data_IF_333353067448
#
_entry.id   IF_333353067448
#
_cell.length_a   1.000
_cell.length_b   1.000
_cell.length_c   1.000
_cell.angle_alpha   90.00
_cell.angle_beta   90.00
_cell.angle_gamma   90.00
#
_symmetry.space_group_name_H-M   'P 1'
#
loop_
_entity.id
_entity.type
_entity.pdbx_description
1 polymer ?
#
# COMPACT_ATOMS: atom_id res chain seq x y z
N UNK A 1 20.28 -0.16 -19.47
CA UNK A 1 19.26 -0.24 -19.13
C UNK A 1 18.37 -1.22 -20.24
N UNK A 2 17.40 -2.02 -19.42
CA UNK A 2 16.59 -2.56 -20.46
C UNK A 2 14.81 -2.53 -20.13
N UNK A 3 14.09 -1.52 -20.74
CA UNK A 3 12.66 -2.01 -20.45
C UNK A 3 11.58 -3.17 -20.53
N UNK A 4 11.05 -3.58 -19.85
CA UNK A 4 9.81 -4.90 -20.32
C UNK A 4 8.68 -4.54 -19.88
N UNK A 5 7.42 -4.94 -20.50
CA UNK A 5 6.30 -4.71 -20.18
C UNK A 5 5.28 -5.75 -19.87
N UNK A 6 5.17 -5.63 -18.54
CA UNK A 6 4.05 -6.62 -18.33
C UNK A 6 2.48 -6.25 -18.12
N UNK A 7 2.09 -6.57 -19.15
CA UNK A 7 0.53 -6.01 -19.71
C UNK A 7 0.07 -6.91 -20.18
N UNK A 8 0.33 -8.20 -20.38
CA UNK A 8 -0.54 -9.37 -20.60
C UNK A 8 -2.00 -9.22 -21.70
N UNK A 9 -1.58 -8.66 -22.92
CA UNK A 9 -3.43 -8.62 -23.52
C UNK A 9 -3.49 -7.30 -24.37
N UNK A 10 -2.79 -6.23 -22.92
CA UNK A 10 -2.72 -4.71 -23.16
C UNK A 10 -1.60 -4.31 -24.43
N UNK A 11 -1.01 -5.09 -24.97
CA UNK A 11 0.31 -4.18 -26.47
C UNK A 11 -0.32 -3.05 -26.81
N UNK A 12 -1.86 -3.07 -27.35
CA UNK A 12 -2.14 -2.48 -28.00
C UNK A 12 -2.24 -0.98 -27.37
N UNK A 13 -2.15 -0.75 -25.79
CA UNK A 13 -2.15 0.56 -25.11
C UNK A 13 -1.30 0.97 -24.69
N UNK A 14 0.07 -0.04 -24.74
CA UNK A 14 1.40 0.69 -24.99
C UNK A 14 1.50 2.00 -25.43
N UNK A 15 1.96 3.41 -24.63
CA UNK A 15 2.71 3.99 -25.33
C UNK A 15 3.90 3.89 -26.91
N UNK A 16 3.75 5.05 -27.25
CA UNK A 16 4.67 4.62 -28.73
C UNK A 16 6.09 4.63 -28.67
N UNK A 17 6.66 5.31 -26.86
CA UNK A 17 7.56 5.89 -26.43
C UNK A 17 7.39 6.47 -25.17
N UNK A 18 8.48 6.36 -24.17
CA UNK A 18 8.29 6.26 -22.82
C UNK A 18 9.97 7.40 -22.62
N UNK A 19 9.92 8.10 -21.79
CA UNK A 19 10.92 8.77 -21.66
C UNK A 19 11.48 8.56 -19.90
N UNK A 20 12.60 8.27 -19.74
CA UNK A 20 14.11 7.80 -18.59
C UNK A 20 14.34 8.80 -18.43
N UNK A 21 14.81 8.89 -17.30
CA UNK A 21 16.14 10.13 -16.94
C UNK A 21 16.86 9.28 -16.23
N UNK A 22 18.28 9.01 -16.20
CA UNK A 22 19.39 8.74 -15.60
C UNK A 22 19.62 9.91 -14.40
N UNK A 23 19.77 9.75 -12.98
CA UNK A 23 20.29 10.15 -12.22
C UNK A 23 21.04 10.10 -11.63
N UNK A 24 22.16 10.99 -11.56
CA UNK A 24 23.90 10.86 -11.06
C UNK A 24 23.23 11.84 -9.38
N UNK A 25 23.77 10.65 -8.39
CA UNK A 25 23.66 11.46 -7.15
C UNK A 25 22.18 12.00 -6.50
N UNK A 26 20.92 11.32 -7.24
CA UNK A 26 19.65 12.21 -7.03
C UNK A 26 19.26 13.25 -8.16
N UNK A 27 20.66 14.15 -8.92
CA UNK A 27 20.27 15.51 -10.25
C UNK A 27 20.01 14.37 -11.47
N UNK A 28 19.32 14.86 -12.06
CA UNK A 28 19.02 14.29 -13.56
C UNK A 28 20.40 14.66 -14.27
N UNK A 29 20.95 13.81 -14.83
CA UNK A 29 22.12 13.98 -15.50
C UNK A 29 21.95 13.85 -16.83
N UNK A 30 21.02 12.67 -17.41
CA UNK A 30 20.31 12.63 -18.97
C UNK A 30 18.89 12.41 -19.05
N UNK A 31 18.68 12.31 -19.87
CA UNK A 31 17.11 12.13 -20.37
C UNK A 31 17.37 11.30 -21.35
N UNK A 32 16.98 10.58 -21.94
CA UNK A 32 16.35 9.34 -23.16
C UNK A 32 14.91 9.03 -23.49
N UNK A 33 14.68 8.69 -24.20
CA UNK A 33 13.56 8.18 -25.02
C UNK A 33 13.66 6.87 -25.33
N UNK A 34 12.68 5.96 -24.85
CA UNK A 34 12.76 4.28 -25.33
C UNK A 34 11.47 4.36 -26.30
N UNK A 35 11.68 3.11 -27.31
CA UNK A 35 10.40 2.96 -28.21
C UNK A 35 10.76 1.82 -28.38
N UNK A 36 10.07 1.25 -28.92
CA UNK A 36 10.33 -0.45 -30.23
C UNK A 36 10.98 0.02 -31.47
N UNK A 37 11.80 1.73 -31.60
CA UNK A 37 12.79 1.80 -32.66
C UNK A 37 14.15 1.26 -32.14
N UNK A 38 14.32 1.51 -30.62
CA UNK A 38 15.58 1.51 -30.27
C UNK A 38 15.47 -0.06 -29.27
N UNK A 39 14.60 -1.00 -29.57
CA UNK A 39 14.44 -2.36 -28.81
C UNK A 39 14.13 -1.67 -26.95
N UNK A 40 13.67 -0.85 -27.02
CA UNK A 40 13.01 -0.40 -25.69
C UNK A 40 14.14 -0.82 -24.64
N UNK A 41 15.40 -0.06 -24.90
CA UNK A 41 17.13 -0.33 -24.31
C UNK A 41 17.39 1.10 -24.46
N UNK A 42 18.77 1.29 -23.90
CA UNK A 42 19.33 2.25 -23.77
C UNK A 42 21.14 1.57 -23.42
N UNK A 43 21.90 2.51 -23.33
CA UNK A 43 22.96 2.25 -22.90
C UNK A 43 23.91 3.07 -22.77
N UNK A 44 24.44 3.68 -21.79
CA UNK A 44 25.27 4.88 -21.20
C UNK A 44 26.56 4.74 -20.57
N UNK A 45 27.59 4.55 -21.79
CA UNK A 45 29.24 4.42 -21.28
C UNK A 45 29.72 5.52 -20.65
N UNK A 46 31.16 5.02 -20.25
CA UNK A 46 31.70 6.52 -19.35
C UNK A 46 31.33 6.87 -18.35
N UNK A 47 30.11 5.92 -17.94
CA UNK A 47 29.72 6.47 -15.99
C UNK A 47 30.63 6.21 -14.96
N UNK A 48 31.00 7.03 -13.74
CA UNK A 48 32.11 7.02 -12.84
C UNK A 48 31.08 6.10 -11.65
N UNK A 49 32.19 5.16 -11.46
CA UNK A 49 31.86 4.40 -10.66
C UNK A 49 31.67 4.49 -8.97
N UNK A 50 32.32 5.72 -8.77
CA UNK A 50 32.16 6.56 -7.66
C UNK A 50 30.54 7.34 -7.01
N UNK A 51 30.27 7.44 -8.16
CA UNK A 51 28.43 8.14 -8.28
C UNK A 51 27.16 6.77 -7.88
N UNK A 52 26.57 7.57 -7.05
CA UNK A 52 25.67 6.75 -7.41
C UNK A 52 24.58 7.08 -8.50
N UNK A 53 24.19 5.90 -9.61
CA UNK A 53 23.38 5.84 -10.53
C UNK A 53 21.83 5.10 -10.21
N UNK A 54 21.02 6.04 -10.82
CA UNK A 54 19.39 5.64 -10.62
C UNK A 54 18.92 6.00 -11.81
N UNK A 55 17.54 5.33 -12.32
CA UNK A 55 16.62 5.76 -13.22
C UNK A 55 15.50 5.85 -12.84
N UNK A 56 15.05 6.45 -13.59
CA UNK A 56 13.63 6.96 -13.41
C UNK A 56 12.45 7.43 -14.14
N UNK A 57 11.30 7.07 -14.53
CA UNK A 57 10.72 7.43 -16.31
C UNK A 57 9.77 8.02 -15.66
N UNK A 58 9.57 8.97 -16.77
CA UNK A 58 8.21 10.13 -16.19
C UNK A 58 6.67 9.34 -16.57
N UNK A 59 5.98 9.95 -15.61
CA UNK A 59 4.63 8.80 -15.65
C UNK A 59 4.32 8.24 -16.74
N UNK A 60 3.71 7.15 -16.81
CA UNK A 60 3.47 6.44 -18.15
C UNK A 60 1.90 6.21 -18.06
N UNK A 61 0.94 6.68 -17.78
CA UNK A 61 -0.78 6.44 -17.80
C UNK A 61 -1.08 4.93 -18.17
N UNK A 62 -1.78 4.25 -17.30
CA UNK A 62 -2.12 3.15 -17.05
C UNK A 62 -1.28 2.11 -16.42
N UNK A 63 -0.32 2.80 -16.31
CA UNK A 63 0.93 1.53 -15.80
C UNK A 63 1.39 2.01 -14.64
N UNK A 64 1.95 0.77 -13.92
CA UNK A 64 2.78 1.32 -12.54
C UNK A 64 4.41 0.46 -13.30
N UNK A 65 5.13 1.45 -12.49
CA UNK A 65 6.52 1.20 -12.78
C UNK A 65 7.34 0.55 -11.25
N UNK A 66 8.49 -0.59 -11.85
CA UNK A 66 9.54 -0.38 -11.46
C UNK A 66 10.41 -0.92 -11.55
N UNK A 67 11.58 -0.42 -10.81
CA UNK A 67 12.96 -0.53 -11.22
C UNK A 67 13.97 -1.48 -10.33
N UNK A 68 14.98 -2.28 -11.17
CA UNK A 68 15.54 -2.73 -10.56
C UNK A 68 17.02 -2.86 -11.12
N UNK A 69 18.45 -3.46 -10.44
CA UNK A 69 19.16 -3.43 -10.85
C UNK A 69 19.99 -4.49 -10.76
N UNK A 70 20.03 -5.30 -12.09
CA UNK A 70 20.52 -6.25 -12.05
C UNK A 70 22.54 -5.98 -12.72
N UNK A 71 23.15 -6.03 -11.74
CA UNK A 71 24.79 -6.00 -11.81
C UNK A 71 24.75 -4.88 -12.53
N UNK A 72 25.31 -4.48 -13.44
CA UNK A 72 25.34 -2.98 -14.35
C UNK A 72 23.62 -2.70 -15.27
N UNK A 73 23.23 -3.29 -15.16
CA UNK A 73 21.60 -3.40 -16.28
C UNK A 73 20.82 -3.01 -15.10
N UNK A 74 19.68 -1.94 -15.29
CA UNK A 74 18.76 -1.34 -15.08
C UNK A 74 17.81 -1.75 -15.82
N UNK A 75 16.86 -2.62 -14.78
CA UNK A 75 15.58 -3.63 -15.55
C UNK A 75 14.11 -2.85 -14.65
N UNK A 76 13.46 -2.27 -16.05
CA UNK A 76 12.25 -1.20 -15.63
C UNK A 76 11.06 -1.72 -16.27
N UNK A 77 10.24 -2.25 -15.50
CA UNK A 77 8.73 -3.17 -15.84
C UNK A 77 7.59 -2.49 -15.67
N UNK A 78 7.10 -2.16 -16.77
CA UNK A 78 5.27 -1.49 -16.68
C UNK A 78 4.80 -2.65 -16.17
N UNK A 79 4.07 -2.95 -15.40
CA UNK A 79 2.81 -3.29 -15.33
C UNK A 79 1.38 -2.57 -15.29
N UNK A 80 0.65 -2.92 -16.75
CA UNK A 80 -0.39 -2.75 -16.64
C UNK A 80 -1.39 -2.56 -15.67
N UNK A 81 -1.81 -1.24 -14.97
CA UNK A 81 -3.15 -1.37 -13.94
C UNK A 81 -4.14 -1.13 -15.04
N UNK A 82 -4.66 -2.99 -15.18
CA UNK A 82 -6.22 -2.54 -15.26
C UNK A 82 -7.07 -2.10 -14.25
N UNK A 83 -7.65 -0.93 -15.11
CA UNK A 83 -9.02 0.09 -14.37
C UNK A 83 -9.64 -1.31 -13.45
N UNK A 84 -9.64 -1.34 -12.41
CA UNK A 84 -10.64 -2.15 -11.91
C UNK A 84 -12.02 -1.73 -12.00
N UNK A 85 -13.26 -2.65 -12.88
CA UNK A 85 -14.20 -1.74 -12.97
C UNK A 85 -14.86 -1.43 -11.53
N UNK A 86 -15.06 0.11 -11.67
CA UNK A 86 -16.18 0.25 -9.94
C UNK A 86 -16.79 -0.46 -9.96
N UNK A 87 -16.55 -1.38 -8.83
CA UNK A 87 -17.90 -2.09 -8.49
C UNK A 87 -18.66 -1.40 -8.51
N UNK A 88 -19.99 -1.64 -8.71
CA UNK A 88 -21.33 -0.64 -9.07
C UNK A 88 -21.73 -0.48 -7.05
N UNK A 89 -21.97 1.01 -6.75
CA UNK A 89 -21.80 1.05 -5.50
C UNK A 89 -23.10 0.55 -5.26
N UNK A 90 -23.30 -0.25 -4.28
CA UNK A 90 -24.39 -1.10 -3.42
C UNK A 90 -25.59 -0.12 -3.71
N UNK A 91 -26.29 -0.49 -4.27
CA UNK A 91 -27.45 0.29 -4.25
C UNK A 91 -28.64 0.84 -3.46
N UNK A 92 -28.65 1.87 -2.69
CA UNK A 92 -28.71 1.96 -1.20
C UNK A 92 -30.25 1.29 -1.53
N UNK A 93 -30.49 0.43 -0.58
CA UNK A 93 -31.82 0.32 -0.17
C UNK A 93 -32.76 0.77 -0.13
N UNK A 94 -33.64 0.83 -1.27
CA UNK A 94 -34.65 1.81 -1.43
C UNK A 94 -35.44 1.57 -0.48
N UNK A 95 -35.88 3.35 0.32
CA UNK A 95 -36.73 2.87 1.26
C UNK A 95 -37.97 2.07 1.12
N UNK A 96 -38.38 1.77 1.95
CA UNK A 96 -39.53 0.84 2.45
C UNK A 96 -40.41 1.52 1.85
N UNK A 97 -41.60 1.20 1.10
CA UNK A 97 -43.06 1.57 -0.14
C UNK A 97 -43.89 1.62 1.43
N UNK A 98 -44.08 3.16 1.99
CA UNK A 98 -44.97 3.54 3.20
C UNK A 98 -46.21 2.81 2.94
N UNK A 99 -46.77 1.81 2.01
CA UNK A 99 -48.23 1.52 1.95
C UNK A 99 -48.23 -0.13 2.23
N UNK A 100 -47.05 -0.21 2.83
CA UNK A 100 -46.94 -1.99 2.95
C UNK A 100 -47.37 -2.34 4.25
N UNK A 101 -48.24 -3.07 5.32
CA UNK A 101 -47.60 -3.22 6.63
C UNK A 101 -46.57 -4.62 7.05
N UNK A 102 -45.21 -3.70 7.45
CA UNK A 102 -44.61 -5.03 7.80
C UNK A 102 -45.04 -6.51 8.12
N UNK A 103 -44.45 -7.49 7.88
CA UNK A 103 -44.81 -8.48 9.09
C UNK A 103 -43.81 -8.60 9.88
N UNK A 104 -44.01 -8.89 11.02
CA UNK A 104 -42.76 -8.77 12.39
C UNK A 104 -42.23 -9.89 12.15
N UNK A 105 -40.83 -8.64 11.53
CA UNK A 105 -39.95 -10.20 11.53
C UNK A 105 -39.32 -10.45 12.31
N UNK A 106 -38.83 -11.96 13.21
CA UNK A 106 -37.73 -12.33 14.15
C UNK A 106 -37.02 -10.98 14.82
N UNK A 107 -37.47 -10.20 15.72
CA UNK A 107 -36.44 -9.49 16.65
C UNK A 107 -34.97 -10.16 16.70
N UNK A 108 -34.06 -9.86 15.86
CA UNK A 108 -32.77 -10.41 16.62
C UNK A 108 -32.55 -10.29 17.43
N UNK A 109 -32.03 -11.22 18.73
CA UNK A 109 -31.39 -10.63 19.73
C UNK A 109 -30.57 -9.67 19.36
N UNK A 110 -30.66 -8.63 20.74
CA UNK A 110 -29.72 -7.64 20.81
C UNK A 110 -28.49 -8.64 21.67
N UNK A 111 -27.50 -8.10 20.68
CA UNK A 111 -26.13 -9.29 21.80
C UNK A 111 -26.05 -7.63 22.53
N UNK A 112 -26.35 -7.72 23.60
CA UNK A 112 -26.05 -7.03 24.42
C UNK A 112 -24.92 -6.65 24.89
N UNK A 113 -23.96 -5.21 24.52
CA UNK A 113 -23.21 -4.51 24.72
C UNK A 113 -22.67 -4.57 26.32
N UNK A 114 -22.49 -5.80 27.14
CA UNK A 114 -22.06 -5.66 28.36
C UNK A 114 -20.93 -5.05 28.47
N UNK A 115 -20.79 -3.47 28.96
CA UNK A 115 -20.40 -3.35 29.69
C UNK A 115 -19.60 -3.13 30.88
N UNK A 116 -20.10 -4.33 31.30
CA UNK A 116 -20.04 -4.92 32.75
C UNK A 116 -18.56 -5.42 33.40
N UNK A 117 -17.88 -6.04 32.71
CA UNK A 117 -16.53 -6.54 33.15
C UNK A 117 -15.91 -5.47 33.41
N UNK A 118 -15.45 -4.58 32.42
CA UNK A 118 -14.29 -3.85 32.22
C UNK A 118 -13.86 -3.00 33.96
N UNK A 119 -15.29 -2.16 34.28
CA UNK A 119 -14.88 -1.73 35.82
C UNK A 119 -14.30 -2.38 37.01
N UNK A 120 -14.99 -3.44 36.24
CA UNK A 120 -14.53 -5.13 37.65
C UNK A 120 -13.17 -5.52 37.77
N UNK A 121 -12.67 -5.52 36.36
CA UNK A 121 -11.40 -5.76 36.10
C UNK A 121 -10.05 -4.57 36.80
N UNK A 122 -10.37 -3.48 36.10
CA UNK A 122 -9.89 -2.52 36.94
C UNK A 122 -9.50 -2.32 38.24
N UNK A 123 -11.09 -2.33 39.03
CA UNK A 123 -10.84 -2.43 40.38
C UNK A 123 -10.26 -3.50 41.16
N UNK A 124 -10.03 -4.72 40.59
CA UNK A 124 -9.19 -5.98 40.98
C UNK A 124 -7.28 -5.88 40.79
N UNK A 125 -7.73 -5.22 39.80
CA UNK A 125 -5.99 -4.96 39.36
C UNK A 125 -5.54 -3.89 40.63
N UNK A 126 -6.19 -2.67 40.79
CA UNK A 126 -5.97 -1.20 41.47
C UNK A 126 -5.47 -2.08 42.87
N UNK A 127 -6.58 -2.97 43.55
CA UNK A 127 -6.52 -3.73 44.55
C UNK A 127 -5.72 -4.78 45.27
N UNK A 128 -4.87 -5.33 44.31
CA UNK A 128 -3.90 -6.03 43.74
C UNK A 128 -2.87 -5.48 44.21
N UNK A 129 -2.15 -4.17 43.34
CA UNK A 129 -1.65 -3.66 43.34
C UNK A 129 -1.32 -3.22 44.84
N UNK A 130 -2.42 -2.30 45.44
CA UNK A 130 -2.14 -1.87 46.69
C UNK A 130 -1.75 -2.48 48.21
N UNK A 131 -2.31 -3.93 47.66
CA UNK A 131 -2.13 -4.74 48.50
C UNK A 131 -0.41 -5.36 48.38
N UNK A 132 -0.01 -4.87 47.29
CA UNK A 132 1.66 -5.67 46.74
C UNK A 132 2.11 -4.36 47.58
N UNK A 133 2.04 -2.99 47.58
CA UNK A 133 2.85 -2.60 47.88
C UNK A 133 2.54 -2.08 49.67
N UNK A 134 1.72 -2.45 50.19
CA UNK A 134 1.95 -2.50 51.76
C UNK A 134 2.37 -3.43 51.73
N UNK A 135 2.40 -4.58 51.27
CA UNK A 135 3.21 -5.89 52.13
C UNK A 135 4.86 -5.29 51.43
N UNK A 136 5.06 -4.43 50.43
CA UNK A 136 6.62 -3.99 50.20
C UNK A 136 7.03 -2.80 51.61
N UNK A 137 5.80 -2.37 52.07
CA UNK A 137 6.52 -1.54 53.27
C UNK A 137 6.36 -2.10 54.57
N UNK A 138 6.08 -2.94 55.01
CA UNK A 138 5.54 -3.71 56.20
C UNK A 138 7.23 -5.10 55.90
N UNK A 139 7.47 -5.45 55.20
CA UNK A 139 9.04 -5.86 55.44
C UNK A 139 10.22 -5.67 55.46
N UNK A 140 10.01 -4.09 54.99
CA UNK A 140 11.26 -3.27 55.27
C UNK A 140 11.84 -2.72 55.95
N UNK A 141 10.91 -2.97 57.54
CA UNK A 141 11.48 -2.32 58.99
C UNK A 141 12.05 -3.16 59.85
N UNK A 142 12.56 -4.43 59.46
CA UNK A 142 13.39 -5.53 60.14
C UNK A 142 14.58 -5.71 59.94
N UNK A 143 15.58 -4.61 59.75
CA UNK A 143 16.39 -4.47 59.86
C UNK A 143 17.45 -3.24 60.37
#
# INVERSE_FOLDING_TARGET
>A
MLKVWDDAGSEKDRPTEVTVQLLRDGAVYDTVTLSAGNGWSHTWSGLDDSCTWTVVEKACEGYTVRVEREGITFVMTNTYAAEIPDDPTPEAPLPPDPAKPTPGGPTLPQTGQVWWPVPFLLMTGLLLLAVGLFRRRTTGDER
#
